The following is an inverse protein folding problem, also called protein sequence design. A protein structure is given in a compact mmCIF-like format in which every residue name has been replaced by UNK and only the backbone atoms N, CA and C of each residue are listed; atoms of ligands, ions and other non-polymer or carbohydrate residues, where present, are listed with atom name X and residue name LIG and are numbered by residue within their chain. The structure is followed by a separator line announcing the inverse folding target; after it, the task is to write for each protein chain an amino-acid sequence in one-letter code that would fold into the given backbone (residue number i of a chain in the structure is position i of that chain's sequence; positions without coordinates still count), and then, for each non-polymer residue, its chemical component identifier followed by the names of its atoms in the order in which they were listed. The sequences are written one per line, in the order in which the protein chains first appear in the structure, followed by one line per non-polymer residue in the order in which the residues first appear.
data_IF_146302653672
#
_entry.id   IF_146302653672
#
_cell.length_a   1.000
_cell.length_b   1.000
_cell.length_c   1.000
_cell.angle_alpha   90.00
_cell.angle_beta   90.00
_cell.angle_gamma   90.00
#
_symmetry.space_group_name_H-M   'P 1'
#
loop_
_entity.id
_entity.type
_entity.pdbx_description
1 polymer ?
#
# COMPACT_ATOMS: atom_id res chain seq x y z
N UNK A 1 -32.76 -12.14 9.77
CA UNK A 1 -31.20 -13.47 9.83
C UNK A 1 -29.91 -11.97 9.24
N UNK A 2 -30.78 -11.12 8.19
CA UNK A 2 -29.65 -10.18 7.68
C UNK A 2 -29.25 -9.03 8.29
N UNK A 3 -30.34 -9.00 9.14
CA UNK A 3 -30.16 -7.45 10.25
C UNK A 3 -29.65 -8.10 11.65
N UNK A 4 -29.06 -9.31 11.47
CA UNK A 4 -28.50 -10.02 12.80
C UNK A 4 -26.93 -10.28 12.35
N UNK A 5 -26.78 -10.65 10.92
CA UNK A 5 -25.57 -10.47 10.05
C UNK A 5 -24.60 -9.24 10.87
N UNK A 6 -25.72 -8.07 9.89
CA UNK A 6 -24.80 -6.88 10.24
C UNK A 6 -24.58 -6.22 11.24
N UNK A 7 -25.39 -6.72 12.65
CA UNK A 7 -25.40 -6.09 13.49
C UNK A 7 -24.41 -7.02 14.43
N UNK A 8 -23.65 -8.04 14.43
CA UNK A 8 -22.84 -8.64 14.48
C UNK A 8 -21.64 -8.10 13.77
N UNK A 9 -21.50 -8.05 12.64
CA UNK A 9 -20.56 -7.63 11.89
C UNK A 9 -19.76 -5.76 12.29
N UNK A 10 -20.84 -5.11 12.91
CA UNK A 10 -20.88 -3.83 13.82
C UNK A 10 -19.73 -4.22 14.79
N UNK A 11 -20.51 -4.81 15.55
CA UNK A 11 -19.93 -5.45 17.01
C UNK A 11 -18.40 -5.51 17.40
N UNK A 12 -18.21 -6.93 16.36
CA UNK A 12 -16.61 -7.30 15.53
C UNK A 12 -15.62 -5.80 14.83
N UNK A 13 -16.42 -5.05 14.33
CA UNK A 13 -15.57 -4.28 13.77
C UNK A 13 -15.37 -2.82 14.79
N UNK A 14 -16.55 -2.72 15.95
CA UNK A 14 -16.30 -1.89 17.25
C UNK A 14 -14.96 -2.39 18.15
N UNK A 15 -15.19 -3.87 18.04
CA UNK A 15 -14.12 -4.63 19.32
C UNK A 15 -12.74 -4.22 18.56
N UNK A 16 -12.93 -4.65 17.56
CA UNK A 16 -11.16 -4.51 16.25
C UNK A 16 -10.52 -3.04 16.87
N UNK A 17 -11.60 -1.93 16.72
CA UNK A 17 -10.72 -0.71 16.76
C UNK A 17 -10.65 -0.22 18.29
N UNK A 18 -11.41 -0.98 18.85
CA UNK A 18 -11.43 -0.50 20.56
C UNK A 18 -9.76 -1.11 20.37
N UNK A 19 -9.72 -2.78 20.31
CA UNK A 19 -8.09 -3.29 20.76
C UNK A 19 -7.13 -2.32 19.63
N UNK A 20 -7.47 -1.93 18.68
CA UNK A 20 -6.44 -1.12 17.71
C UNK A 20 -5.77 0.46 18.96
N UNK A 21 -6.80 1.05 18.78
CA UNK A 21 -6.88 2.05 20.09
C UNK A 21 -5.93 1.65 20.89
N UNK A 22 -6.06 0.76 22.01
CA UNK A 22 -5.32 -0.31 23.64
C UNK A 22 -4.21 0.11 22.77
N UNK A 23 -3.93 -1.12 22.00
CA UNK A 23 -2.42 -1.49 21.22
C UNK A 23 -1.65 -0.05 21.02
N UNK A 24 -2.12 1.02 20.12
CA UNK A 24 -1.64 2.06 19.76
C UNK A 24 -1.14 2.81 21.34
N UNK A 25 -2.30 3.16 22.09
CA UNK A 25 -1.70 3.61 23.59
C UNK A 25 -0.61 3.08 24.25
N UNK A 26 -0.62 1.64 24.51
CA UNK A 26 0.67 1.11 25.13
C UNK A 26 1.73 1.16 24.40
N UNK A 27 1.89 1.68 22.83
CA UNK A 27 3.19 1.61 22.43
C UNK A 27 3.04 3.47 22.36
N UNK A 28 2.61 4.18 22.94
CA UNK A 28 2.78 5.69 23.15
C UNK A 28 2.55 6.41 21.47
N UNK A 29 1.73 5.84 20.56
CA UNK A 29 1.66 6.17 19.08
C UNK A 29 -0.02 6.49 18.86
N UNK A 30 0.04 7.38 18.35
CA UNK A 30 -1.34 6.70 17.05
C UNK A 30 -2.48 5.82 16.90
N UNK A 31 -3.62 5.62 17.08
CA UNK A 31 -4.04 4.68 16.15
C UNK A 31 -3.53 5.01 14.84
N UNK A 32 -3.60 5.72 14.23
CA UNK A 32 -3.63 5.87 12.57
C UNK A 32 -1.88 5.82 12.54
N UNK A 33 -1.20 5.57 13.00
CA UNK A 33 0.24 5.05 13.33
C UNK A 33 0.29 4.06 13.21
N UNK A 34 -0.78 3.20 14.25
CA UNK A 34 -0.07 1.74 14.52
C UNK A 34 -0.77 1.21 12.91
N UNK A 35 -1.89 1.91 12.47
CA UNK A 35 -2.75 1.39 10.98
C UNK A 35 -1.32 1.43 10.21
N UNK A 36 -0.77 2.36 9.88
CA UNK A 36 -0.11 2.49 9.05
C UNK A 36 1.31 1.14 8.94
N UNK A 37 1.37 1.47 10.59
CA UNK A 37 2.89 -0.19 10.71
C UNK A 37 2.38 -1.63 10.67
N UNK A 38 0.68 -1.60 10.07
CA UNK A 38 0.46 -2.86 10.21
C UNK A 38 0.32 -3.43 8.82
N UNK A 39 -0.14 -2.62 7.93
CA UNK A 39 -0.16 -3.08 6.46
C UNK A 39 0.45 -3.60 6.09
N UNK A 40 -0.20 -5.07 5.55
CA UNK A 40 0.39 -6.18 5.10
C UNK A 40 1.34 -6.15 3.72
N UNK A 41 2.49 -6.52 3.88
CA UNK A 41 3.05 -6.82 2.32
C UNK A 41 2.87 -7.76 1.46
N UNK A 42 1.50 -8.60 2.23
CA UNK A 42 1.11 -9.57 1.44
C UNK A 42 2.46 -10.42 0.95
N UNK A 43 3.67 -10.84 1.69
CA UNK A 43 4.90 -11.76 0.86
C UNK A 43 5.79 -10.94 -0.26
N UNK A 44 4.94 -10.02 -0.43
CA UNK A 44 5.39 -9.69 -1.63
C UNK A 44 7.12 -8.77 -1.16
N UNK A 45 8.29 -8.69 -2.04
CA UNK A 45 9.83 -8.15 -1.87
C UNK A 45 9.38 -6.63 -2.36
N UNK A 46 10.88 -5.90 -2.52
CA UNK A 46 11.32 -4.84 -2.70
C UNK A 46 10.83 -4.27 -4.21
N UNK A 47 10.52 -5.55 -5.03
CA UNK A 47 10.23 -5.00 -6.45
C UNK A 47 8.60 -5.58 -6.91
N UNK A 48 8.06 -5.30 -5.62
CA UNK A 48 6.57 -6.00 -5.87
C UNK A 48 6.35 -7.00 -6.72
N UNK A 49 7.39 -7.89 -6.24
CA UNK A 49 7.54 -9.55 -6.40
C UNK A 49 7.44 -10.44 -5.42
N UNK A 50 6.37 -11.35 -5.72
CA UNK A 50 6.49 -12.29 -5.34
C UNK A 50 6.34 -14.31 -5.94
N UNK A 51 7.49 -14.90 -5.44
CA UNK A 51 7.77 -16.52 -5.87
C UNK A 51 6.76 -17.43 -5.59
N UNK A 52 5.75 -17.75 -6.25
CA UNK A 52 4.84 -19.23 -6.19
C UNK A 52 5.52 -20.24 -6.37
N UNK A 53 6.38 -20.90 -5.72
CA UNK A 53 7.04 -22.64 -6.40
C UNK A 53 6.24 -23.53 -5.86
N UNK A 54 5.86 -24.79 -7.02
CA UNK A 54 5.25 -25.46 -7.63
C UNK A 54 6.17 -27.09 -7.11
N UNK A 55 7.70 -26.78 -6.77
CA UNK A 55 8.56 -27.93 -6.86
C UNK A 55 9.31 -28.00 -8.19
N UNK A 56 8.93 -28.00 -9.48
CA UNK A 56 9.26 -28.26 -10.35
C UNK A 56 9.28 -27.12 -11.62
N UNK A 57 8.39 -26.09 -10.77
CA UNK A 57 8.11 -25.24 -11.82
C UNK A 57 7.77 -23.51 -10.96
N UNK A 58 8.39 -22.34 -10.89
CA UNK A 58 8.11 -21.10 -10.58
C UNK A 58 7.35 -20.69 -11.10
N UNK A 59 7.12 -19.98 -10.10
CA UNK A 59 6.28 -18.08 -11.03
C UNK A 59 5.91 -17.29 -10.14
N UNK A 60 5.90 -16.03 -10.95
CA UNK A 60 6.57 -14.73 -10.25
C UNK A 60 4.96 -14.04 -10.20
N UNK A 61 4.41 -13.88 -9.41
CA UNK A 61 3.44 -12.78 -9.27
C UNK A 61 3.80 -11.35 -9.05
N UNK A 62 3.35 -10.23 -9.55
CA UNK A 62 3.87 -8.79 -9.75
C UNK A 62 2.18 -8.00 -9.40
N UNK A 63 2.53 -7.07 -8.28
CA UNK A 63 1.78 -5.74 -8.12
C UNK A 63 2.00 -4.84 -9.51
N UNK A 64 1.04 -4.31 -9.95
CA UNK A 64 0.66 -3.40 -10.60
C UNK A 64 0.51 -2.22 -10.11
N UNK A 65 0.87 -0.71 -11.01
CA UNK A 65 0.40 0.49 -10.16
C UNK A 65 -1.16 0.65 -10.14
N UNK A 66 -1.80 -0.06 -11.24
CA UNK A 66 -3.13 -0.34 -10.62
C UNK A 66 -3.68 -0.96 -9.76
N UNK A 67 -2.79 -1.47 -9.15
CA UNK A 67 -3.11 -2.70 -7.71
C UNK A 67 -3.55 -3.89 -8.25
N UNK A 68 -3.32 -4.13 -9.25
CA UNK A 68 -3.69 -5.41 -10.03
C UNK A 68 -2.63 -6.52 -9.74
N UNK A 69 -2.98 -7.74 -9.83
CA UNK A 69 -2.22 -8.58 -9.67
C UNK A 69 -2.05 -9.22 -11.29
N UNK A 70 -0.44 -9.33 -11.54
CA UNK A 70 0.15 -9.98 -13.14
C UNK A 70 0.92 -11.49 -12.17
N UNK A 71 0.65 -12.32 -13.51
CA UNK A 71 1.12 -13.60 -13.05
C UNK A 71 2.00 -14.01 -14.31
N UNK A 72 3.57 -14.69 -14.16
CA UNK A 72 4.51 -15.13 -15.07
C UNK A 72 4.77 -16.11 -14.82
N UNK A 73 4.78 -17.10 -15.94
CA UNK A 73 6.22 -18.55 -15.65
C UNK A 73 7.50 -17.90 -15.60
N UNK A 74 8.41 -18.94 -15.48
CA UNK A 74 9.41 -18.87 -15.68
C UNK A 74 10.16 -18.64 -16.63
N UNK A 75 9.97 -18.82 -18.22
CA UNK A 75 10.23 -17.56 -19.11
C UNK A 75 10.11 -16.59 -19.06
N UNK A 76 8.87 -15.45 -18.37
CA UNK A 76 8.74 -14.55 -18.72
C UNK A 76 7.21 -14.49 -19.18
N UNK A 77 6.70 -15.48 -19.56
CA UNK A 77 5.34 -15.21 -20.44
C UNK A 77 4.61 -15.02 -19.22
N UNK A 78 3.96 -14.00 -19.26
CA UNK A 78 2.20 -13.58 -18.88
C UNK A 78 1.16 -14.82 -18.72
N UNK A 79 0.70 -15.14 -17.85
CA UNK A 79 -0.60 -15.99 -17.58
C UNK A 79 -1.57 -15.38 -17.32
N UNK A 80 -2.66 -15.97 -17.62
CA UNK A 80 -4.24 -15.42 -17.38
C UNK A 80 -4.36 -15.33 -15.72
N UNK A 81 -3.78 -16.36 -15.34
CA UNK A 81 -3.99 -16.70 -13.51
C UNK A 81 -3.00 -17.93 -12.99
N UNK A 82 -2.64 -17.71 -12.22
CA UNK A 82 -1.65 -18.98 -11.64
C UNK A 82 -2.33 -20.80 -11.60
N UNK A 83 -1.93 -21.23 -12.79
CA UNK A 83 -2.23 -22.44 -13.06
C UNK A 83 -2.66 -23.28 -11.64
N UNK A 84 -3.74 -24.24 -11.88
CA UNK A 84 -4.00 -24.72 -10.66
C UNK A 84 -3.04 -26.54 -10.74
N UNK A 85 -2.88 -26.91 -9.50
CA UNK A 85 -1.89 -27.73 -9.31
C UNK A 85 -2.76 -28.70 -9.93
N UNK A 86 -1.64 -30.10 -10.68
CA UNK A 86 -2.29 -31.21 -11.34
C UNK A 86 -2.46 -32.37 -10.24
N UNK A 87 -3.21 -33.27 -10.66
CA UNK A 87 -3.66 -34.43 -9.86
C UNK A 87 -1.92 -35.41 -9.19
N UNK A 88 -0.75 -35.48 -9.29
CA UNK A 88 0.35 -36.02 -9.45
C UNK A 88 0.75 -35.90 -7.62
N UNK A 89 1.40 -36.72 -7.48
CA UNK A 89 2.06 -36.93 -5.87
C UNK A 89 3.19 -35.74 -5.91
N UNK A 90 3.68 -35.17 -6.64
CA UNK A 90 4.97 -33.96 -6.94
C UNK A 90 3.81 -32.67 -6.67
N UNK A 91 2.54 -32.70 -6.39
CA UNK A 91 1.57 -31.72 -6.24
C UNK A 91 1.53 -31.18 -4.72
N UNK A 92 1.75 -31.99 -3.76
CA UNK A 92 1.69 -31.26 -2.37
C UNK A 92 2.32 -30.03 -2.24
N UNK A 93 3.59 -29.78 -2.62
CA UNK A 93 3.79 -28.32 -2.75
C UNK A 93 2.85 -27.07 -3.64
N UNK A 94 2.55 -27.55 -5.07
CA UNK A 94 2.26 -26.86 -5.65
C UNK A 94 0.66 -26.59 -4.90
N UNK A 95 -0.36 -27.63 -4.57
CA UNK A 95 -1.23 -27.73 -4.48
C UNK A 95 -0.95 -26.06 -2.77
N UNK A 96 -0.25 -26.66 -2.11
CA UNK A 96 -0.20 -25.32 -1.11
C UNK A 96 0.30 -23.96 -1.41
N UNK A 97 1.23 -23.51 -2.72
CA UNK A 97 1.53 -22.84 -3.07
C UNK A 97 0.38 -21.96 -3.73
N UNK A 98 -0.41 -23.10 -4.24
CA UNK A 98 -2.10 -22.28 -5.11
C UNK A 98 -2.75 -21.92 -3.46
N UNK A 99 -3.64 -22.18 -3.01
CA UNK A 99 -3.67 -21.93 -1.49
C UNK A 99 -3.32 -20.53 -0.84
N UNK A 100 -2.14 -20.58 -0.76
CA UNK A 100 -1.54 -19.30 -0.54
C UNK A 100 -1.68 -17.99 -1.14
N UNK A 101 -1.50 -18.32 -2.58
CA UNK A 101 -1.96 -17.58 -4.18
C UNK A 101 -3.52 -16.95 -3.74
N UNK A 102 -4.68 -18.15 -3.67
CA UNK A 102 -5.70 -17.80 -3.22
C UNK A 102 -5.73 -16.42 -2.09
N UNK A 103 -5.07 -17.05 -1.02
CA UNK A 103 -5.43 -16.40 0.00
C UNK A 103 -5.09 -14.94 0.36
N UNK A 104 -3.24 -14.85 -0.37
CA UNK A 104 -2.60 -13.74 -1.09
C UNK A 104 -3.81 -12.79 -1.83
N UNK A 105 -4.71 -12.79 -2.69
CA UNK A 105 -5.05 -12.46 -3.65
C UNK A 105 -6.77 -12.18 -2.65
N UNK A 106 -7.28 -12.77 -1.68
CA UNK A 106 -8.54 -12.47 -1.26
C UNK A 106 -7.52 -11.12 0.12
N UNK A 107 -6.54 -11.22 0.32
CA UNK A 107 -5.99 -10.41 1.49
C UNK A 107 -5.68 -9.04 0.59
N UNK A 108 -5.36 -9.09 -0.66
CA UNK A 108 -5.00 -7.97 -1.24
C UNK A 108 -6.32 -7.39 -1.86
N UNK A 109 -6.95 -8.00 -2.26
CA UNK A 109 -8.01 -7.13 -2.10
C UNK A 109 -9.21 -6.59 -1.08
N UNK A 110 -8.89 -6.57 0.18
CA UNK A 110 -9.09 -6.19 1.56
C UNK A 110 -8.65 -5.27 2.19
N UNK A 111 -6.90 -5.48 1.93
CA UNK A 111 -6.04 -4.31 1.35
C UNK A 111 -6.11 -3.16 1.07
N UNK A 112 -6.58 -3.48 0.03
CA UNK A 112 -6.63 -2.29 -1.52
C UNK A 112 -7.80 -1.42 -1.06
N UNK A 113 -8.57 -1.99 -0.72
CA UNK A 113 -10.04 -1.26 -0.32
C UNK A 113 -9.60 -0.38 1.09
N UNK A 114 -9.51 -1.12 1.92
CA UNK A 114 -9.00 -0.43 2.94
C UNK A 114 -7.90 0.76 3.03
N UNK A 115 -6.88 0.48 2.23
CA UNK A 115 -6.24 1.04 2.51
C UNK A 115 -6.32 2.61 1.32
N UNK A 116 -7.51 2.07 0.51
CA UNK A 116 -7.88 3.60 -0.60
C UNK A 116 -8.43 4.76 0.34
N UNK A 117 -9.65 3.67 1.44
CA UNK A 117 -10.54 4.32 2.00
C UNK A 117 -9.70 5.50 3.49
N UNK A 118 -8.41 5.28 3.50
CA UNK A 118 -7.29 5.50 4.45
C UNK A 118 -6.73 7.08 3.85
N UNK A 119 -6.10 6.68 2.75
CA UNK A 119 -5.90 7.72 1.85
C UNK A 119 -6.38 8.86 1.36
N UNK A 120 -7.87 8.55 0.76
CA UNK A 120 -9.01 9.83 0.80
C UNK A 120 -9.31 9.96 2.69
N UNK A 121 -9.18 9.41 3.40
CA UNK A 121 -9.41 10.15 4.40
C UNK A 121 -8.28 11.04 5.05
N UNK A 122 -7.08 11.15 4.42
CA UNK A 122 -5.90 11.32 4.78
C UNK A 122 -5.69 12.58 4.01
N UNK A 123 -6.28 12.52 2.44
CA UNK A 123 -6.53 13.78 1.76
C UNK A 123 -7.70 14.46 2.84
N UNK A 124 -8.46 14.41 3.06
CA UNK A 124 -10.06 14.94 3.48
C UNK A 124 -9.59 15.55 5.14
N UNK A 125 -8.52 15.14 5.67
CA UNK A 125 -8.11 15.34 6.65
C UNK A 125 -6.66 16.25 7.23
N UNK A 126 -6.38 16.46 5.84
CA UNK A 126 -5.17 17.12 5.99
C UNK A 126 -3.95 16.32 6.59
N UNK A 127 -4.27 15.33 6.55
CA UNK A 127 -3.23 14.30 7.28
C UNK A 127 -1.56 14.11 7.20
N UNK A 128 -0.59 14.26 7.87
CA UNK A 128 0.76 14.56 7.74
C UNK A 128 1.87 13.47 8.70
N UNK A 129 2.59 12.80 7.81
CA UNK A 129 3.31 12.37 8.00
C UNK A 129 4.97 12.59 8.37
N UNK A 130 5.41 12.07 9.24
CA UNK A 130 6.93 12.60 8.77
C UNK A 130 7.80 11.83 8.11
N UNK A 131 8.73 12.23 7.31
CA UNK A 131 9.56 12.13 6.65
C UNK A 131 9.82 10.07 6.85
N UNK A 132 10.19 9.55 8.07
CA UNK A 132 10.68 8.78 8.30
C UNK A 132 9.15 7.56 8.08
N UNK A 133 8.09 8.00 8.93
CA UNK A 133 6.80 7.34 9.16
C UNK A 133 6.43 6.74 7.08
N UNK A 134 6.34 8.55 6.55
CA UNK A 134 6.42 8.14 4.75
C UNK A 134 7.12 6.99 4.58
N UNK A 135 8.40 7.35 4.34
CA UNK A 135 9.80 5.95 4.03
C UNK A 135 9.03 4.96 4.06
N UNK A 136 8.64 4.49 5.42
CA UNK A 136 8.15 3.34 6.23
C UNK A 136 7.04 2.73 5.81
N UNK A 137 6.10 3.36 5.43
CA UNK A 137 4.56 3.45 4.66
C UNK A 137 4.54 3.22 3.15
N UNK A 138 5.15 4.07 2.52
CA UNK A 138 5.03 4.15 0.89
C UNK A 138 6.00 3.72 0.30
N UNK A 139 7.53 3.82 0.83
CA UNK A 139 8.88 3.18 0.22
C UNK A 139 8.88 2.12 0.62
N UNK A 140 8.65 1.16 1.33
CA UNK A 140 9.07 -0.31 2.17
C UNK A 140 8.10 -0.98 2.04
N UNK A 141 6.33 -0.82 2.13
CA UNK A 141 6.05 -1.55 2.24
C UNK A 141 5.73 -1.79 0.43
N UNK A 142 5.55 -2.70 0.04
CA UNK A 142 5.32 -2.87 -1.70
C UNK A 142 3.99 -2.52 -2.43
N UNK A 143 3.26 -3.06 -1.28
CA UNK A 143 1.27 -2.55 -1.51
C UNK A 143 1.23 -1.07 -1.70
N UNK A 144 1.89 -0.08 -0.87
CA UNK A 144 1.63 0.97 -0.61
C UNK A 144 2.74 1.65 -1.21
N UNK A 145 3.47 1.31 -1.76
CA UNK A 145 4.39 1.57 -2.92
C UNK A 145 4.16 1.53 -4.27
N UNK A 146 2.88 0.98 -4.75
CA UNK A 146 1.96 0.76 -5.56
C UNK A 146 0.99 2.00 -5.70
N UNK A 147 0.50 2.41 -4.66
CA UNK A 147 -0.35 3.48 -4.14
C UNK A 147 -0.11 4.75 -4.25
N UNK A 148 1.37 5.32 -3.74
CA UNK A 148 1.91 6.18 -3.92
C UNK A 148 2.68 6.63 -5.02
N UNK A 149 2.68 5.92 -6.22
CA UNK A 149 2.59 6.16 -7.77
C UNK A 149 1.98 6.64 -7.96
N UNK A 150 1.10 7.80 -8.41
CA UNK A 150 -0.01 8.14 -9.07
C UNK A 150 -0.75 8.98 -8.16
N UNK A 151 -0.02 9.34 -6.87
CA UNK A 151 -0.51 10.58 -6.26
C UNK A 151 0.55 11.59 -6.23
N UNK A 152 0.20 12.91 -6.27
CA UNK A 152 0.66 14.04 -5.90
C UNK A 152 1.26 14.31 -4.14
N UNK A 153 2.42 14.08 -4.19
CA UNK A 153 2.81 14.32 -2.41
C UNK A 153 3.28 15.71 -2.33
N UNK A 154 2.80 16.62 -1.30
CA UNK A 154 3.85 17.64 -0.84
C UNK A 154 4.17 17.69 0.28
N UNK A 155 5.53 18.42 0.20
CA UNK A 155 6.25 18.84 1.86
C UNK A 155 5.77 19.75 2.54
N UNK A 156 5.14 19.65 3.70
CA UNK A 156 5.03 20.82 4.30
C UNK A 156 5.77 21.26 5.70
N UNK A 157 6.03 23.04 5.78
CA UNK A 157 6.82 23.22 6.71
C UNK A 157 5.60 23.97 7.28
N UNK A 158 5.40 23.83 9.08
CA UNK A 158 4.48 24.57 9.87
C UNK A 158 2.87 24.95 9.22
N UNK A 159 2.30 23.76 8.48
CA UNK A 159 1.61 23.63 8.06
C UNK A 159 1.01 23.87 6.13
N UNK A 160 2.30 24.84 5.68
CA UNK A 160 2.04 25.30 4.66
C UNK A 160 2.95 24.60 3.78
N UNK A 161 1.98 24.25 2.76
CA UNK A 161 2.73 23.25 1.24
C UNK A 161 4.49 24.01 0.87
N UNK A 162 5.24 23.52 0.71
CA UNK A 162 6.86 24.01 -0.19
C UNK A 162 7.37 23.82 -0.83
N UNK A 163 7.10 22.53 -0.98
CA UNK A 163 7.82 21.76 -2.09
C UNK A 163 6.63 20.79 -3.13
N UNK A 164 5.99 20.69 -3.92
CA UNK A 164 5.47 19.35 -4.03
C UNK A 164 6.18 18.01 -5.14
N UNK A 165 6.07 16.48 -5.51
CA UNK A 165 6.77 15.97 -6.29
C UNK A 165 5.87 14.92 -5.70
N UNK A 166 6.26 13.85 -7.23
CA UNK A 166 5.60 12.54 -7.65
C UNK A 166 6.78 11.54 -7.65
N UNK A 167 6.10 10.40 -6.77
CA UNK A 167 6.75 9.10 -6.68
C UNK A 167 6.68 8.32 -7.68
N UNK A 168 7.63 7.82 -8.16
CA UNK A 168 7.76 7.24 -10.21
C UNK A 168 8.19 5.62 -9.71
N UNK A 169 7.88 4.97 -11.03
CA UNK A 169 8.02 3.25 -10.73
C UNK A 169 9.54 3.19 -10.87
N UNK A 170 10.32 3.53 -10.72
CA UNK A 170 11.65 3.26 -10.66
C UNK A 170 11.98 3.96 -9.04
N UNK A 171 11.56 4.00 -8.50
CA UNK A 171 11.81 4.45 -6.66
C UNK A 171 12.12 6.10 -6.75
N UNK A 172 12.07 6.46 -7.87
CA UNK A 172 13.11 8.01 -7.89
C UNK A 172 12.19 9.15 -7.15
N UNK A 173 11.73 9.94 -6.78
CA UNK A 173 11.35 11.08 -7.11
C UNK A 173 11.36 12.38 -7.69
N UNK A 174 10.13 12.97 -8.63
CA UNK A 174 10.77 14.26 -9.52
C UNK A 174 9.75 14.97 -8.72
N UNK A 175 9.88 16.20 -9.38
CA UNK A 175 9.23 17.94 -9.33
C UNK A 175 8.38 17.85 -10.42
N UNK A 176 7.68 19.05 -10.60
CA UNK A 176 6.73 19.35 -11.60
C UNK A 176 7.35 19.42 -13.04
N UNK A 177 8.85 20.11 -12.95
CA UNK A 177 9.12 20.11 -14.32
C UNK A 177 10.10 19.08 -14.52
N UNK A 178 10.46 17.80 -13.80
CA UNK A 178 10.72 16.29 -14.13
C UNK A 178 11.86 16.57 -13.93
N UNK A 179 12.03 17.47 -12.58
CA UNK A 179 13.95 17.15 -11.83
C UNK A 179 13.66 16.28 -10.87
N UNK A 180 15.09 15.46 -10.42
CA UNK A 180 14.92 14.79 -9.87
C UNK A 180 15.12 15.45 -8.51
N UNK A 181 13.62 14.95 -7.73
CA UNK A 181 13.61 15.58 -6.19
C UNK A 181 14.17 14.48 -4.61
N UNK A 182 14.90 15.18 -3.48
CA UNK A 182 14.64 14.55 -3.02
C UNK A 182 14.39 14.80 -1.64
N UNK A 183 13.92 14.11 -0.83
CA UNK A 183 13.13 14.00 0.55
C UNK A 183 14.20 14.35 1.52
N UNK A 184 13.45 15.57 2.47
CA UNK A 184 13.74 16.40 3.30
C UNK A 184 14.62 15.62 4.87
N UNK A 185 15.77 16.14 4.96
CA UNK A 185 16.19 15.48 6.58
C UNK A 185 15.59 16.08 7.49
N UNK A 186 15.48 17.59 7.41
CA UNK A 186 14.92 18.11 8.74
C UNK A 186 13.16 17.54 9.68
N UNK A 187 13.47 17.68 10.41
CA UNK A 187 12.30 17.24 11.46
C UNK A 187 11.43 17.65 11.62
N UNK A 188 11.39 18.79 10.79
CA UNK A 188 10.09 20.06 11.09
C UNK A 188 9.43 19.58 9.75
N UNK A 189 10.13 19.20 8.59
CA UNK A 189 9.20 18.95 7.72
C UNK A 189 8.33 17.73 7.32
N UNK A 190 7.16 17.80 6.50
CA UNK A 190 6.08 16.45 6.92
C UNK A 190 5.58 16.26 5.65
N UNK A 191 5.28 15.34 5.10
CA UNK A 191 4.45 14.80 3.89
C UNK A 191 3.61 14.41 4.05
N UNK A 192 2.74 15.07 3.25
CA UNK A 192 1.22 14.39 2.98
C UNK A 192 0.96 14.78 1.47
N UNK A 193 -0.39 14.49 1.55
CA UNK A 193 -0.69 14.73 -0.32
C UNK A 193 -1.56 15.84 -0.31
N UNK A 194 -1.16 16.59 -1.62
CA UNK A 194 -1.54 17.83 -2.01
C UNK A 194 -2.76 18.09 -2.30
N UNK A 195 -3.57 18.60 -1.63
CA UNK A 195 -4.91 19.10 -1.87
C UNK A 195 -4.81 19.44 -3.14
N UNK A 196 -6.45 19.85 -4.21
CA UNK A 196 -6.63 20.30 -5.15
C UNK A 196 -7.19 21.54 -5.14
N UNK A 197 -7.63 22.35 -4.28
CA UNK A 197 -7.00 23.60 -3.32
C UNK A 197 -5.76 24.30 -3.77
N UNK A 198 -5.06 23.73 -3.04
CA UNK A 198 -3.46 23.98 -3.34
C UNK A 198 -2.86 23.91 -4.57
N UNK A 199 -3.39 23.27 -5.25
CA UNK A 199 -2.71 23.45 -7.14
C UNK A 199 -3.15 24.75 -7.44
N UNK A 200 -4.65 24.62 -7.30
CA UNK A 200 -5.22 26.28 -8.23
C UNK A 200 -4.47 27.52 -7.55
N UNK A 201 -4.19 27.61 -6.17
CA UNK A 201 -3.81 28.69 -5.87
C UNK A 201 -2.21 29.40 -6.45
N UNK A 202 -1.62 28.23 -6.80
CA UNK A 202 0.09 28.28 -6.96
C UNK A 202 0.02 28.32 -8.78
N UNK A 203 -1.56 28.73 -9.72
CA UNK A 203 -1.62 28.77 -10.87
C UNK A 203 -2.23 30.53 -10.59
N UNK A 204 -2.40 30.96 -9.57
CA UNK A 204 -2.75 32.59 -9.71
C UNK A 204 -2.02 33.27 -9.10
N UNK A 205 -0.42 32.75 -8.80
CA UNK A 205 0.78 33.41 -8.38
C UNK A 205 1.93 33.12 -9.69
N UNK A 206 1.30 33.14 -10.82
CA UNK A 206 2.30 33.34 -11.94
C UNK A 206 1.39 34.32 -13.25
#
# INVERSE_FOLDING_TARGET
DCIARKFKFKQVRAAAGSALDFAASQLGITTEELADRIVPNLGFDENMERIFDYGGRKFTVTITTALEIEVFDESGKKLKNLPAPGKRVEEEKAAAAYEEFKLMKKQMKVTVSSQKMRIEMALSTWRLWSVEAWRNLFVKNPVMHQFAIGLIWGVYENHELVNSFRYMEDGSFNTEDEEEFQLPEEQNMLIGLVHPIEMTEDSLKT
#
